data_IF_335140831290
#
_entry.id   IF_335140831290
#
_cell.length_a   1.000
_cell.length_b   1.000
_cell.length_c   1.000
_cell.angle_alpha   90.00
_cell.angle_beta   90.00
_cell.angle_gamma   90.00
#
_symmetry.space_group_name_H-M   'P 1'
#
loop_
_entity.id
_entity.type
_entity.pdbx_description
1 polymer ?
#
# COMPACT_ATOMS: atom_id res chain seq x y z
N UNK A 1 -11.97 -12.62 15.02
CA UNK A 1 -11.41 -11.31 15.55
C UNK A 1 -10.16 -11.11 14.84
N UNK A 2 -9.55 -12.05 15.37
CA UNK A 2 -7.92 -11.76 15.23
C UNK A 2 -7.00 -12.54 13.28
N UNK A 3 -7.95 -13.08 12.48
CA UNK A 3 -7.82 -13.18 11.18
C UNK A 3 -8.19 -11.67 10.44
N UNK A 4 -9.20 -11.13 10.62
CA UNK A 4 -9.17 -9.82 9.59
C UNK A 4 -7.53 -8.71 9.65
N UNK A 5 -7.68 -8.97 11.31
CA UNK A 5 -6.15 -7.48 11.81
C UNK A 5 -4.99 -8.52 10.97
N UNK A 6 -4.72 -9.79 10.82
CA UNK A 6 -3.76 -10.36 10.76
C UNK A 6 -3.63 -9.88 8.90
N UNK A 7 -4.77 -10.29 8.35
CA UNK A 7 -4.94 -10.01 6.87
C UNK A 7 -4.60 -8.34 6.40
N UNK A 8 -5.37 -7.60 7.03
CA UNK A 8 -5.02 -6.14 7.34
C UNK A 8 -3.58 -5.54 7.50
N UNK A 9 -2.85 -6.68 7.99
CA UNK A 9 -1.57 -5.99 8.58
C UNK A 9 -0.82 -6.93 7.06
N UNK A 10 -1.07 -7.73 6.98
CA UNK A 10 -0.10 -8.78 5.98
C UNK A 10 -0.24 -7.75 4.58
N UNK A 11 -1.32 -7.53 4.09
CA UNK A 11 -1.94 -6.24 2.89
C UNK A 11 -0.74 -5.36 3.55
N UNK A 12 -0.81 -4.10 4.72
CA UNK A 12 -0.13 -2.98 4.85
C UNK A 12 1.36 -3.57 3.91
N UNK A 13 2.02 -4.71 5.24
CA UNK A 13 3.21 -4.85 4.31
C UNK A 13 3.64 -5.52 3.22
N UNK A 14 3.01 -5.75 2.17
CA UNK A 14 2.85 -5.88 1.07
C UNK A 14 2.87 -5.21 0.01
N UNK A 15 1.99 -3.38 0.49
CA UNK A 15 2.00 -2.39 -0.14
C UNK A 15 3.51 -1.74 0.54
N UNK A 16 3.84 -1.47 1.56
CA UNK A 16 4.84 -1.08 2.20
C UNK A 16 6.23 -1.62 1.13
N UNK A 17 6.24 -3.11 1.26
CA UNK A 17 7.40 -3.57 0.12
C UNK A 17 7.33 -2.64 -1.54
N UNK A 18 5.73 -3.19 -2.12
CA UNK A 18 5.96 -2.71 -3.42
C UNK A 18 6.53 -1.03 -3.07
N UNK A 19 6.00 0.31 -2.26
CA UNK A 19 5.91 1.44 -2.32
C UNK A 19 7.65 1.51 -2.29
N UNK A 20 8.53 0.48 -1.35
CA UNK A 20 9.88 0.86 -1.68
C UNK A 20 10.61 0.37 -2.66
N UNK A 21 9.97 -0.76 -3.46
CA UNK A 21 10.59 -1.31 -5.11
C UNK A 21 10.23 -0.01 -5.95
N UNK A 22 9.00 0.68 -5.49
CA UNK A 22 8.61 1.44 -6.50
C UNK A 22 9.93 2.86 -6.62
N UNK A 23 10.26 3.32 -4.92
CA UNK A 23 11.22 4.60 -5.01
C UNK A 23 12.19 3.99 -5.45
N UNK A 24 12.63 2.58 -5.13
CA UNK A 24 14.14 2.29 -6.04
C UNK A 24 14.22 2.65 -7.53
N UNK A 25 12.76 1.62 -8.02
CA UNK A 25 13.06 2.00 -9.36
C UNK A 25 12.98 3.87 -9.63
N UNK A 26 12.35 4.89 -8.98
CA UNK A 26 12.25 6.15 -9.60
C UNK A 26 14.07 6.28 -9.06
N UNK A 27 14.27 5.69 -8.13
CA UNK A 27 16.22 6.46 -7.72
C UNK A 27 16.82 5.34 -9.05
N UNK A 28 16.48 4.43 -9.41
CA UNK A 28 17.92 3.77 -10.31
C UNK A 28 17.65 4.43 -12.00
N UNK A 29 16.00 4.29 -12.86
CA UNK A 29 15.61 4.23 -13.71
C UNK A 29 14.85 5.38 -13.72
N UNK A 30 14.65 6.51 -13.05
CA UNK A 30 14.25 8.24 -13.00
C UNK A 30 12.41 7.60 -12.95
N UNK A 31 11.74 9.09 -13.00
CA UNK A 31 10.54 8.97 -12.86
C UNK A 31 9.58 8.72 -14.93
N UNK A 32 9.12 7.84 -14.53
CA UNK A 32 8.43 7.80 -15.67
C UNK A 32 6.79 7.92 -15.49
N UNK A 33 5.95 7.46 -16.46
CA UNK A 33 4.35 6.80 -16.32
C UNK A 33 3.96 6.10 -16.13
N UNK A 34 4.92 4.81 -15.78
CA UNK A 34 4.56 3.63 -15.17
C UNK A 34 4.87 3.99 -14.00
N UNK A 35 5.60 4.37 -13.31
CA UNK A 35 6.19 4.79 -12.00
C UNK A 35 4.65 5.93 -11.46
N UNK A 36 4.21 6.67 -11.73
CA UNK A 36 3.18 7.79 -11.48
C UNK A 36 2.05 7.30 -11.24
N UNK A 37 1.55 6.07 -12.45
CA UNK A 37 0.42 5.04 -12.28
C UNK A 37 0.79 4.34 -10.76
N UNK A 38 1.62 3.62 -10.74
CA UNK A 38 1.80 2.59 -9.33
C UNK A 38 2.25 3.55 -8.10
N UNK A 39 2.30 4.64 -8.31
CA UNK A 39 2.70 5.68 -6.90
C UNK A 39 0.81 6.07 -6.93
N UNK A 40 0.02 6.28 -7.69
CA UNK A 40 -1.48 6.51 -7.47
C UNK A 40 -2.61 5.72 -6.74
N UNK A 41 -1.86 4.05 -7.62
CA UNK A 41 -2.26 3.01 -7.09
C UNK A 41 -1.84 2.37 -5.44
N UNK A 42 -0.76 3.01 -4.98
CA UNK A 42 -0.07 2.57 -4.24
C UNK A 42 -0.98 3.36 -2.89
N UNK A 43 -1.00 4.89 -2.91
CA UNK A 43 -1.90 5.77 -2.63
C UNK A 43 -3.12 5.04 -2.17
N UNK A 44 -4.03 5.04 -3.11
CA UNK A 44 -5.33 4.30 -3.27
C UNK A 44 -5.78 3.29 -1.87
N UNK A 45 -4.55 2.30 -2.33
CA UNK A 45 -4.13 1.01 -1.74
C UNK A 45 -3.90 1.12 -0.30
N UNK A 46 -3.02 2.28 -0.28
CA UNK A 46 -2.59 2.98 1.49
C UNK A 46 -3.64 2.99 2.33
N UNK A 47 -4.18 4.68 1.39
CA UNK A 47 -5.75 5.07 2.10
C UNK A 47 -6.67 3.87 2.36
N UNK A 48 -7.41 2.67 1.64
CA UNK A 48 -7.98 1.73 1.83
C UNK A 48 -7.64 0.68 3.15
N UNK A 49 -6.16 0.37 3.32
CA UNK A 49 -6.22 -0.62 4.02
C UNK A 49 -5.62 0.11 5.49
N UNK A 50 -4.84 1.79 5.42
CA UNK A 50 -4.93 2.16 6.51
C UNK A 50 -6.56 2.49 7.41
N UNK A 51 -7.19 3.26 6.41
CA UNK A 51 -8.31 3.91 6.69
C UNK A 51 -9.43 2.40 7.58
N UNK A 52 -9.72 0.92 6.85
CA UNK A 52 -10.15 0.20 7.32
C UNK A 52 -9.29 -0.49 8.94
N UNK A 53 -8.15 -0.25 9.34
CA UNK A 53 -7.43 -0.40 10.22
C UNK A 53 -7.68 0.46 11.31
N UNK A 54 -7.82 1.40 10.95
CA UNK A 54 -8.66 3.05 11.91
C UNK A 54 -9.59 2.66 12.35
N UNK A 55 -10.77 2.59 11.57
CA UNK A 55 -12.19 2.12 11.47
C UNK A 55 -12.29 0.95 11.38
N UNK A 56 -12.50 0.23 12.33
CA UNK A 56 -12.82 -1.53 12.29
C UNK A 56 -13.94 -1.23 12.01
N UNK A 57 -14.87 -1.99 11.24
CA UNK A 57 -16.09 -2.07 10.70
C UNK A 57 -16.66 -2.31 12.26
N UNK A 58 -17.35 -1.48 12.61
CA UNK A 58 -18.60 -1.30 13.86
C UNK A 58 -19.53 -2.78 12.99
N UNK A 59 -19.77 -4.27 13.43
CA UNK A 59 -20.70 -4.84 13.42
C UNK A 59 -21.94 -4.82 13.18
#
# INVERSE_FOLDING_TARGET
MAGHAAALGATLALIGLLAFLTINVIIRDGFDILVLVSLVILATFSFGVVGALIHPPEE
#
